data_IF_030650641948
#
_entry.id   IF_030650641948
#
_cell.length_a   1.000
_cell.length_b   1.000
_cell.length_c   1.000
_cell.angle_alpha   90.00
_cell.angle_beta   90.00
_cell.angle_gamma   90.00
#
_symmetry.space_group_name_H-M   'P 1'
#
loop_
_entity.id
_entity.type
_entity.pdbx_description
1 polymer ?
#
# COMPACT_ATOMS: atom_id res chain seq x y z
N UNK A 1 -16.12 -1.91 11.43
CA UNK A 1 -15.72 -0.51 10.36
C UNK A 1 -16.31 -1.21 9.11
N UNK A 2 -16.93 0.21 8.05
CA UNK A 2 -17.37 -0.55 6.78
C UNK A 2 -16.07 -0.03 5.80
N UNK A 3 -15.91 -0.71 4.37
CA UNK A 3 -14.69 -0.59 3.68
C UNK A 3 -15.25 0.55 2.99
N UNK A 4 -14.24 1.05 2.14
CA UNK A 4 -14.62 2.11 0.58
C UNK A 4 -15.44 1.30 -0.12
N UNK A 5 -16.08 1.76 -0.65
CA UNK A 5 -16.12 1.29 -2.41
C UNK A 5 -15.22 0.60 -3.27
N UNK A 6 -15.64 -0.37 -3.98
CA UNK A 6 -14.45 -0.94 -4.79
C UNK A 6 -15.18 -2.15 -5.75
N UNK A 7 -14.12 -2.25 -6.72
CA UNK A 7 -14.62 -4.03 -7.45
C UNK A 7 -15.16 -4.82 -6.76
N UNK A 8 -16.08 -5.82 -6.96
CA UNK A 8 -16.73 -7.02 -6.48
C UNK A 8 -15.72 -7.93 -7.26
N UNK A 9 -14.31 -8.20 -6.67
CA UNK A 9 -13.67 -9.46 -7.08
C UNK A 9 -14.85 -10.88 -7.07
N UNK A 10 -13.62 -11.62 -7.31
CA UNK A 10 -14.19 -13.04 -7.58
C UNK A 10 -13.98 -13.67 -5.78
N UNK A 11 -14.64 -14.94 -5.54
CA UNK A 11 -14.19 -15.45 -4.38
C UNK A 11 -12.47 -15.64 -4.00
N UNK A 12 -11.66 -15.51 -3.20
CA UNK A 12 -10.57 -15.78 -2.59
C UNK A 12 -9.57 -15.20 -3.49
N UNK A 13 -9.42 -15.07 -4.80
CA UNK A 13 -8.76 -14.46 -5.97
C UNK A 13 -8.84 -12.99 -6.01
N UNK A 14 -10.50 -12.33 -5.62
CA UNK A 14 -10.05 -10.71 -5.96
C UNK A 14 -10.46 -10.41 -7.04
N UNK A 15 -10.27 -8.86 -7.51
CA UNK A 15 -10.22 -8.39 -8.69
C UNK A 15 -8.84 -8.70 -9.60
N UNK A 16 -7.90 -9.67 -9.31
CA UNK A 16 -6.90 -9.89 -10.05
C UNK A 16 -6.71 -9.62 -11.53
N UNK A 17 -8.01 -10.63 -11.62
CA UNK A 17 -8.25 -10.72 -13.63
C UNK A 17 -8.68 -9.28 -13.86
N UNK A 18 -9.19 -8.23 -13.52
CA UNK A 18 -9.48 -7.32 -13.80
C UNK A 18 -8.37 -6.05 -13.93
N UNK A 19 -6.83 -6.40 -13.29
CA UNK A 19 -6.01 -5.79 -13.35
C UNK A 19 -4.83 -5.95 -15.13
N UNK A 20 -5.24 -5.07 -15.32
CA UNK A 20 -4.11 -4.89 -16.44
C UNK A 20 -2.53 -5.34 -16.37
N UNK A 21 -1.72 -5.23 -17.06
CA UNK A 21 -0.38 -5.30 -17.01
C UNK A 21 0.15 -3.77 -16.38
N UNK A 22 -0.37 -3.22 -16.68
CA UNK A 22 -0.09 -1.75 -15.98
C UNK A 22 -1.08 -1.03 -14.87
N UNK A 23 -1.02 -1.85 -13.66
CA UNK A 23 -2.12 -1.40 -12.62
C UNK A 23 -2.70 -0.17 -12.61
N UNK A 24 -1.69 1.34 -12.40
CA UNK A 24 -2.27 2.21 -12.39
C UNK A 24 -3.00 3.04 -13.45
N UNK A 25 -3.07 2.04 -14.38
CA UNK A 25 -4.47 2.79 -15.36
C UNK A 25 -5.59 2.23 -14.99
N UNK A 26 -5.70 1.10 -14.62
CA UNK A 26 -6.79 0.43 -13.98
C UNK A 26 -7.37 1.08 -12.67
N UNK A 27 -6.33 1.66 -11.78
CA UNK A 27 -6.76 2.02 -10.77
C UNK A 27 -7.19 3.50 -11.35
N UNK A 28 -6.66 4.17 -12.36
CA UNK A 28 -6.95 5.74 -12.79
C UNK A 28 -8.53 5.05 -13.03
N UNK A 29 -8.48 4.24 -14.15
CA UNK A 29 -10.07 4.21 -14.95
C UNK A 29 -11.05 3.46 -13.24
N UNK A 30 -10.52 3.14 -12.38
CA UNK A 30 -11.31 2.78 -11.54
C UNK A 30 -11.74 4.00 -10.34
N UNK A 31 -10.82 5.11 -10.53
CA UNK A 31 -10.95 6.40 -9.82
C UNK A 31 -12.49 7.08 -10.50
N UNK A 32 -12.73 6.94 -11.27
CA UNK A 32 -13.64 7.35 -12.02
C UNK A 32 -15.26 6.77 -11.82
N UNK A 33 -15.15 5.44 -11.14
CA UNK A 33 -16.47 4.90 -10.93
C UNK A 33 -16.22 4.89 -9.21
N UNK A 34 -15.33 4.45 -8.46
CA UNK A 34 -15.14 4.26 -7.56
C UNK A 34 -14.56 5.27 -5.65
N UNK A 35 -14.36 6.67 -6.78
CA UNK A 35 -14.05 7.46 -6.36
C UNK A 35 -12.41 7.93 -5.71
N UNK A 36 -12.00 8.93 -5.06
CA UNK A 36 -10.43 9.19 -4.63
C UNK A 36 -10.14 7.79 -3.64
N UNK A 37 -11.05 7.29 -3.13
CA UNK A 37 -10.51 6.11 -1.91
C UNK A 37 -11.55 5.07 -2.74
N UNK A 38 -10.88 3.63 -3.09
CA UNK A 38 -11.45 2.82 -2.97
C UNK A 38 -10.62 1.35 -2.29
N UNK A 39 -11.32 0.62 -2.31
CA UNK A 39 -10.88 -1.07 -1.60
C UNK A 39 -10.94 -2.22 -2.37
N UNK A 40 -9.53 -2.66 -2.74
CA UNK A 40 -9.24 -4.11 -3.67
C UNK A 40 -8.91 -5.15 -3.09
N UNK A 41 -9.40 -6.04 -3.19
CA UNK A 41 -8.63 -7.45 -2.98
C UNK A 41 -7.74 -8.04 -4.25
N UNK A 42 -6.56 -8.26 -4.03
CA UNK A 42 -6.20 -9.07 -5.24
C UNK A 42 -4.86 -10.50 -4.45
N UNK A 43 -6.04 -11.47 -4.89
CA UNK A 43 -5.16 -12.86 -4.26
C UNK A 43 -5.16 -12.90 -2.93
N UNK A 44 -6.21 -12.39 -1.99
CA UNK A 44 -6.26 -12.42 -0.52
C UNK A 44 -5.69 -11.24 -0.11
N UNK A 45 -4.52 -10.09 -0.53
CA UNK A 45 -4.37 -8.93 -0.40
C UNK A 45 -5.63 -8.46 -0.12
N UNK A 46 -6.13 -7.15 0.80
CA UNK A 46 -6.92 -6.09 1.14
C UNK A 46 -5.97 -5.08 0.56
N UNK A 47 -6.30 -4.01 0.21
CA UNK A 47 -5.81 -2.79 -0.65
C UNK A 47 -6.49 -1.77 -0.25
N UNK A 48 -6.06 -0.84 -0.11
CA UNK A 48 -7.05 0.68 -0.41
C UNK A 48 -6.19 1.37 -0.92
N UNK A 49 -5.97 1.73 -1.69
CA UNK A 49 -6.32 2.66 -3.34
C UNK A 49 -6.28 4.27 -2.90
N UNK A 50 -5.02 4.78 -2.70
CA UNK A 50 -5.10 6.49 -2.46
C UNK A 50 -5.46 7.03 -3.99
N UNK A 51 -6.26 8.05 -4.59
CA UNK A 51 -5.95 8.20 -5.97
C UNK A 51 -6.11 9.60 -6.48
N UNK A 52 -6.02 10.42 -5.47
CA UNK A 52 -6.05 12.02 -5.47
C UNK A 52 -4.74 12.38 -4.48
N UNK A 53 -3.96 13.88 -5.14
CA UNK A 53 -3.00 14.33 -4.00
C UNK A 53 -3.49 14.21 -2.72
N UNK A 54 -4.72 14.73 -2.54
CA UNK A 54 -5.36 15.73 -1.43
C UNK A 54 -5.21 14.94 0.05
N UNK A 55 -5.80 13.34 -0.60
CA UNK A 55 -5.67 12.10 0.46
C UNK A 55 -4.60 11.60 0.21
N UNK A 56 -3.88 11.47 -0.60
CA UNK A 56 -2.71 10.97 -0.34
C UNK A 56 -1.77 12.28 0.59
N UNK A 57 -1.76 13.12 0.58
CA UNK A 57 -1.22 14.04 1.19
C UNK A 57 -1.58 13.95 2.53
N UNK A 58 -3.39 13.91 2.80
CA UNK A 58 -4.10 13.73 4.50
C UNK A 58 -3.48 12.29 5.27
N UNK A 59 -3.34 11.31 4.17
CA UNK A 59 -3.25 10.14 4.92
C UNK A 59 -1.77 9.85 4.93
N UNK A 60 -0.90 10.04 3.86
CA UNK A 60 0.38 9.47 3.77
C UNK A 60 1.78 10.84 5.08
N UNK A 61 1.07 11.74 4.47
CA UNK A 61 2.16 13.31 5.12
C UNK A 61 1.50 13.13 6.85
N UNK A 62 0.23 13.59 6.51
CA UNK A 62 0.04 14.18 7.75
C UNK A 62 -0.90 13.39 8.83
N UNK A 63 -0.64 12.31 8.52
CA UNK A 63 -1.28 10.95 9.70
C UNK A 63 -0.24 9.95 9.64
N UNK A 64 1.53 10.47 8.87
CA UNK A 64 2.32 9.60 8.12
C UNK A 64 2.56 8.88 9.65
N UNK A 65 2.40 9.36 10.81
CA UNK A 65 2.46 8.11 12.09
C UNK A 65 1.57 7.10 12.50
N UNK A 66 0.72 7.11 11.26
CA UNK A 66 -0.41 5.98 12.04
C UNK A 66 -0.14 5.07 10.51
N UNK A 67 0.36 5.56 9.78
CA UNK A 67 0.23 5.01 8.02
C UNK A 67 1.48 4.36 6.82
N UNK A 68 2.63 4.74 8.20
CA UNK A 68 4.00 4.13 7.71
C UNK A 68 4.51 2.84 7.94
N UNK A 69 3.74 2.12 8.16
CA UNK A 69 4.23 1.39 8.28
C UNK A 69 4.61 0.07 7.13
N UNK A 70 5.06 -1.00 6.94
CA UNK A 70 5.13 -1.60 5.69
C UNK A 70 4.77 -3.13 5.82
N UNK A 71 3.98 -3.69 4.63
CA UNK A 71 3.59 -4.59 4.43
C UNK A 71 5.10 -5.95 5.18
N UNK A 72 4.96 -6.89 5.14
CA UNK A 72 6.22 -8.03 5.82
C UNK A 72 6.58 -8.48 4.18
N UNK A 73 7.81 -8.28 3.95
CA UNK A 73 8.18 -8.44 2.53
C UNK A 73 9.45 -9.51 3.08
N UNK A 74 9.48 -11.07 2.89
CA UNK A 74 9.78 -12.11 3.44
C UNK A 74 11.12 -11.66 2.47
N UNK A 75 11.13 -12.14 1.28
CA UNK A 75 12.40 -12.35 0.31
C UNK A 75 13.31 -10.74 0.09
N UNK A 76 12.15 -9.59 0.23
CA UNK A 76 13.42 -8.88 -0.11
C UNK A 76 13.40 -8.09 1.30
N UNK A 77 12.99 -7.99 2.12
CA UNK A 77 13.46 -7.80 3.59
C UNK A 77 14.13 -8.48 4.29
N UNK A 78 13.48 -9.60 4.92
CA UNK A 78 14.11 -11.16 6.04
C UNK A 78 15.52 -11.68 4.93
N UNK A 79 15.52 -12.11 3.82
CA UNK A 79 16.32 -13.02 3.40
C UNK A 79 17.23 -12.56 2.46
N UNK A 80 16.91 -11.30 1.48
CA UNK A 80 18.09 -10.44 1.04
C UNK A 80 18.38 -9.18 1.92
N UNK A 81 18.55 -8.76 3.10
CA UNK A 81 18.82 -7.74 3.25
C UNK A 81 18.93 -7.91 4.97
N UNK A 82 18.68 -8.98 5.52
CA UNK A 82 18.45 -9.12 6.73
C UNK A 82 17.63 -8.60 7.76
N UNK A 83 16.81 -7.67 6.91
CA UNK A 83 15.56 -6.67 7.71
C UNK A 83 16.01 -5.01 7.70
N UNK A 84 17.17 -5.01 7.11
CA UNK A 84 17.99 -3.86 7.17
C UNK A 84 17.75 -2.44 5.75
N UNK A 85 16.84 -3.34 4.83
CA UNK A 85 16.31 -2.50 3.53
C UNK A 85 15.21 -1.61 3.88
N UNK A 86 15.81 -0.44 4.48
CA UNK A 86 14.79 0.92 4.72
C UNK A 86 14.00 0.62 4.20
N UNK A 87 13.49 1.21 2.70
CA UNK A 87 12.36 1.04 2.37
C UNK A 87 11.21 0.12 2.58
N UNK A 88 11.65 -1.47 3.13
CA UNK A 88 11.14 -2.46 3.60
C UNK A 88 10.82 -2.85 4.92
N UNK A 89 11.00 -2.20 5.80
CA UNK A 89 11.25 -2.36 7.37
C UNK A 89 9.93 -1.87 7.99
N UNK A 90 9.76 -2.22 9.20
CA UNK A 90 8.52 -1.77 9.65
C UNK A 90 8.77 -0.84 10.61
N UNK A 91 7.60 0.30 10.67
CA UNK A 91 7.72 1.20 11.15
C UNK A 91 8.14 1.44 12.74
N UNK A 92 9.39 0.95 13.05
CA UNK A 92 9.55 0.74 14.95
C UNK A 92 10.65 1.50 14.82
N UNK A 93 11.08 1.64 15.97
CA UNK A 93 12.64 1.79 16.63
C UNK A 93 13.57 1.69 16.14
N UNK A 94 14.01 0.89 15.60
CA UNK A 94 14.72 0.21 14.89
C UNK A 94 14.86 0.70 13.30
N UNK A 95 13.23 1.36 12.85
CA UNK A 95 14.00 1.83 11.37
C UNK A 95 14.34 3.13 11.70
N UNK A 96 13.32 3.83 12.99
CA UNK A 96 14.43 5.43 13.35
C UNK A 96 15.32 5.38 13.28
N UNK A 97 16.45 4.43 14.31
CA UNK A 97 17.34 4.53 13.85
C UNK A 97 18.32 4.57 12.87
N UNK A 98 17.71 3.24 11.97
CA UNK A 98 18.43 3.36 10.78
C UNK A 98 18.35 4.48 9.83
N UNK A 99 16.81 5.36 9.43
CA UNK A 99 16.69 6.51 8.85
C UNK A 99 17.29 7.78 9.00
N UNK A 100 17.94 7.76 10.70
CA UNK A 100 18.63 8.45 11.03
C UNK A 100 20.04 8.37 10.38
N UNK A 101 20.45 7.58 10.66
CA UNK A 101 21.98 7.23 10.25
C UNK A 101 22.57 7.29 8.93
N UNK A 102 21.12 7.07 8.26
CA UNK A 102 21.15 7.49 6.49
C UNK A 102 21.10 8.83 6.05
N UNK A 103 20.98 9.57 6.89
CA UNK A 103 20.75 10.99 6.59
C UNK A 103 22.62 11.77 7.04
N UNK A 104 22.86 11.17 8.30
CA UNK A 104 24.94 11.29 8.12
C UNK A 104 25.74 11.50 7.23
#
# INVERSE_FOLDING_TARGET
MKLPPGPRGWPVIGSVFDIGPHMWLTFTEWKKQYGPIFYVNLAGRSMIVLNTHEVATELLDKRSSIYSDRPRHIVASEIMSGEYLLGFMHFDDKWKRVRRGSHE
#
